data_IF_826164484233
#
_entry.id   IF_826164484233
#
_cell.length_a   1.000
_cell.length_b   1.000
_cell.length_c   1.000
_cell.angle_alpha   90.00
_cell.angle_beta   90.00
_cell.angle_gamma   90.00
#
_symmetry.space_group_name_H-M   'P 1'
#
loop_
_entity.id
_entity.type
_entity.pdbx_description
1 polymer ?
#
# COMPACT_ATOMS: atom_id res chain seq x y z
N UNK A 1 -27.26 -60.27 15.19
CA UNK A 1 -26.09 -59.11 16.16
C UNK A 1 -26.15 -57.93 15.22
N UNK A 2 -26.31 -56.96 15.57
CA UNK A 2 -25.93 -55.56 15.09
C UNK A 2 -24.49 -54.96 15.05
N UNK A 3 -23.52 -54.85 14.69
CA UNK A 3 -22.50 -53.95 15.28
C UNK A 3 -22.81 -52.43 14.41
N UNK A 4 -22.45 -51.76 15.19
CA UNK A 4 -22.32 -50.29 14.94
C UNK A 4 -21.00 -49.64 15.02
N UNK A 5 -20.19 -49.14 14.23
CA UNK A 5 -19.28 -48.66 14.31
C UNK A 5 -18.99 -47.08 15.01
N UNK A 6 -18.86 -46.69 16.02
CA UNK A 6 -18.76 -44.86 16.00
C UNK A 6 -17.42 -44.49 15.65
N UNK A 7 -17.61 -43.42 15.02
CA UNK A 7 -16.06 -42.76 14.12
C UNK A 7 -16.60 -41.68 15.40
N UNK A 8 -15.40 -41.30 16.16
CA UNK A 8 -15.06 -40.28 16.65
C UNK A 8 -14.01 -38.99 15.45
N UNK A 9 -15.42 -38.17 15.48
CA UNK A 9 -14.74 -37.30 14.85
C UNK A 9 -13.56 -35.83 15.93
N UNK A 10 -12.85 -36.19 15.91
CA UNK A 10 -11.48 -35.39 16.51
C UNK A 10 -11.69 -33.61 15.17
N UNK A 11 -11.98 -32.87 16.36
CA UNK A 11 -12.36 -31.75 16.02
C UNK A 11 -10.64 -30.95 15.94
N UNK A 12 -10.57 -31.02 14.78
CA UNK A 12 -9.15 -29.69 14.60
C UNK A 12 -9.27 -28.62 14.70
N UNK A 13 -9.36 -27.87 15.98
CA UNK A 13 -9.17 -26.54 15.89
C UNK A 13 -7.79 -25.72 15.03
N UNK A 14 -8.57 -25.20 14.19
CA UNK A 14 -7.13 -24.08 13.54
C UNK A 14 -7.14 -23.07 14.40
N UNK A 15 -6.03 -22.67 15.21
CA UNK A 15 -5.39 -21.93 15.63
C UNK A 15 -5.10 -20.75 14.97
N UNK A 16 -5.82 -19.83 14.58
CA UNK A 16 -5.45 -18.79 13.75
C UNK A 16 -4.59 -18.06 14.93
N UNK A 17 -3.01 -18.01 14.46
CA UNK A 17 -2.39 -16.85 15.13
C UNK A 17 -2.78 -15.40 14.43
N UNK A 18 -3.13 -15.04 15.36
CA UNK A 18 -3.23 -13.29 15.13
C UNK A 18 -1.82 -13.01 14.53
N UNK A 19 -1.80 -12.29 13.24
CA UNK A 19 -1.06 -11.59 12.57
C UNK A 19 -0.63 -10.27 13.47
N UNK A 20 0.52 -10.02 14.43
CA UNK A 20 1.12 -8.87 14.87
C UNK A 20 0.22 -7.63 14.04
N UNK A 21 -0.25 -6.50 14.55
CA UNK A 21 -0.48 -5.51 13.57
C UNK A 21 0.79 -4.52 13.42
N UNK A 22 1.44 -4.95 12.12
CA UNK A 22 2.47 -4.72 11.58
C UNK A 22 3.07 -3.26 11.55
N UNK A 23 2.39 -2.40 11.83
CA UNK A 23 2.49 -1.24 12.51
C UNK A 23 3.89 -0.34 13.01
N UNK A 24 4.06 -1.43 14.21
CA UNK A 24 5.36 -1.04 15.32
C UNK A 24 6.71 -1.73 14.52
N UNK A 25 7.36 -0.85 14.74
CA UNK A 25 9.16 -1.42 14.63
C UNK A 25 9.11 -2.93 15.21
N UNK A 26 9.53 -2.83 16.28
CA UNK A 26 9.22 -3.90 17.34
C UNK A 26 8.13 -5.24 16.90
N UNK A 27 7.57 -4.83 15.86
CA UNK A 27 6.35 -6.67 15.54
C UNK A 27 7.63 -7.41 15.01
N UNK A 28 8.81 -7.39 14.33
CA UNK A 28 9.68 -8.06 14.04
C UNK A 28 11.35 -7.82 15.19
N UNK A 29 11.48 -8.96 16.09
CA UNK A 29 12.16 -8.26 16.81
C UNK A 29 14.25 -8.82 16.23
N UNK A 30 14.74 -8.49 16.26
CA UNK A 30 15.83 -9.19 15.32
C UNK A 30 16.38 -10.46 15.57
N UNK A 31 16.04 -11.32 16.24
CA UNK A 31 15.68 -12.74 16.38
C UNK A 31 14.95 -13.60 15.13
N UNK A 32 13.98 -12.34 14.41
CA UNK A 32 13.17 -13.21 13.00
C UNK A 32 13.58 -12.34 12.00
N UNK A 33 14.73 -12.07 12.30
CA UNK A 33 15.05 -11.51 10.90
C UNK A 33 15.84 -12.14 10.32
N UNK A 34 16.02 -13.26 9.16
CA UNK A 34 17.39 -13.87 8.69
C UNK A 34 18.07 -12.60 7.20
N UNK A 35 19.18 -12.33 8.32
CA UNK A 35 19.53 -11.87 7.22
C UNK A 35 20.15 -12.18 5.95
N UNK A 36 20.44 -11.55 4.66
CA UNK A 36 20.53 -11.83 3.26
C UNK A 36 21.79 -11.02 2.64
N UNK A 37 21.89 -9.64 3.26
CA UNK A 37 23.16 -9.40 3.52
C UNK A 37 23.62 -7.99 4.65
N UNK A 38 24.16 -7.72 4.58
CA UNK A 38 24.71 -7.02 5.89
C UNK A 38 25.68 -6.55 5.59
N UNK A 39 25.87 -5.26 5.52
CA UNK A 39 27.29 -4.32 5.38
C UNK A 39 27.27 -3.55 6.18
N UNK A 40 28.65 -3.09 7.09
CA UNK A 40 28.71 -2.49 8.05
C UNK A 40 30.06 -1.71 7.72
N UNK A 41 30.63 -1.54 6.92
CA UNK A 41 31.61 -1.19 5.78
C UNK A 41 33.05 -1.58 6.95
N UNK A 42 33.12 -1.81 7.78
CA UNK A 42 33.96 -2.39 8.97
C UNK A 42 35.39 -3.06 8.18
N UNK A 43 34.89 -3.63 7.35
CA UNK A 43 36.48 -4.57 6.18
C UNK A 43 37.21 -3.09 5.70
N UNK A 44 36.76 -2.13 5.48
CA UNK A 44 37.33 -1.28 4.70
C UNK A 44 37.29 -1.21 2.96
N UNK A 45 36.39 -1.93 2.61
CA UNK A 45 36.32 -2.39 1.51
C UNK A 45 34.77 -2.24 0.58
N UNK A 46 34.91 -1.60 -0.19
CA UNK A 46 33.92 -1.06 -1.04
C UNK A 46 33.67 -2.27 -2.76
N UNK A 47 34.45 -3.00 -2.46
CA UNK A 47 34.13 -4.45 -3.59
C UNK A 47 33.06 -4.63 -3.86
N UNK A 48 32.58 -5.10 -2.83
CA UNK A 48 31.03 -6.21 -2.69
C UNK A 48 29.76 -4.93 -3.22
N UNK A 49 30.20 -3.07 -3.46
CA UNK A 49 29.51 -2.68 -4.48
C UNK A 49 29.73 -1.77 -5.53
N UNK A 50 28.84 -1.97 -6.78
CA UNK A 50 28.85 -1.24 -7.71
C UNK A 50 28.49 -0.10 -7.54
N UNK A 51 29.41 0.59 -8.71
CA UNK A 51 28.56 2.48 -8.33
C UNK A 51 28.68 3.10 -10.26
N UNK A 52 27.79 4.01 -10.44
CA UNK A 52 27.40 4.50 -11.45
C UNK A 52 29.22 5.38 -11.90
N UNK A 53 29.87 5.73 -10.78
CA UNK A 53 31.15 6.07 -11.24
C UNK A 53 31.75 5.47 -10.28
N UNK A 54 33.13 4.80 -9.89
CA UNK A 54 33.85 4.31 -8.69
C UNK A 54 34.52 5.37 -7.94
N UNK A 55 34.52 6.67 -8.39
CA UNK A 55 35.40 7.79 -7.54
C UNK A 55 34.09 7.91 -6.82
N UNK A 56 33.04 7.95 -6.50
CA UNK A 56 32.09 8.99 -6.06
C UNK A 56 32.36 8.21 -4.66
N UNK A 57 32.24 7.01 -4.35
CA UNK A 57 31.85 6.13 -2.94
C UNK A 57 33.30 5.83 -2.75
N UNK A 58 33.37 6.27 -1.05
CA UNK A 58 34.71 5.90 -0.35
C UNK A 58 34.34 5.31 0.86
N UNK A 59 35.11 4.18 1.64
CA UNK A 59 35.01 3.54 2.95
C UNK A 59 36.16 4.61 3.94
N UNK A 60 35.62 5.49 4.82
CA UNK A 60 36.27 5.88 5.53
C UNK A 60 35.75 5.67 7.43
N UNK A 61 36.66 4.74 7.75
CA UNK A 61 36.51 4.66 9.47
C UNK A 61 35.21 3.95 9.87
N UNK A 62 34.86 3.28 8.72
CA UNK A 62 33.63 2.13 8.91
C UNK A 62 32.65 2.33 8.72
N UNK A 63 32.21 4.11 7.62
CA UNK A 63 31.57 4.86 6.94
C UNK A 63 31.56 4.76 5.62
N UNK A 64 30.37 4.70 5.17
CA UNK A 64 30.81 4.80 3.43
C UNK A 64 30.15 5.40 3.45
N UNK A 65 31.01 6.81 2.44
CA UNK A 65 30.66 8.15 2.04
C UNK A 65 30.35 8.38 0.58
N UNK A 66 29.31 8.59 -0.04
CA UNK A 66 28.49 8.94 -1.27
C UNK A 66 28.55 10.40 -1.27
N UNK A 67 29.60 11.13 -2.06
CA UNK A 67 29.72 12.32 -2.70
C UNK A 67 29.90 12.34 -4.25
N UNK A 68 29.15 13.43 -5.19
CA UNK A 68 29.61 13.64 -5.89
C UNK A 68 29.64 14.99 -6.85
N UNK A 69 30.65 15.43 -7.79
CA UNK A 69 30.61 17.12 -7.76
C UNK A 69 29.85 17.40 -9.15
N UNK A 70 29.00 18.20 -9.88
CA UNK A 70 28.33 18.24 -10.82
C UNK A 70 27.05 18.51 -10.65
N UNK A 71 26.45 17.91 -12.11
CA UNK A 71 25.22 18.06 -11.88
C UNK A 71 24.08 16.79 -11.60
N UNK A 72 24.89 15.64 -11.67
CA UNK A 72 24.38 14.28 -11.88
C UNK A 72 24.20 13.78 -10.35
N UNK A 73 23.17 12.81 -10.05
CA UNK A 73 23.45 11.93 -8.96
C UNK A 73 24.61 10.89 -8.83
N UNK A 74 24.76 10.39 -7.73
CA UNK A 74 25.37 9.20 -7.39
C UNK A 74 24.53 8.44 -6.85
N UNK A 75 24.99 7.13 -7.35
CA UNK A 75 24.38 5.78 -6.70
C UNK A 75 25.38 4.46 -7.28
N UNK A 76 24.95 3.62 -5.87
CA UNK A 76 26.07 2.29 -5.85
C UNK A 76 24.83 1.62 -5.09
N UNK A 77 25.21 0.39 -5.42
CA UNK A 77 24.42 -0.54 -5.40
C UNK A 77 24.98 -2.26 -5.12
N UNK A 78 24.56 -2.91 -4.83
CA UNK A 78 24.74 -4.69 -4.37
C UNK A 78 23.51 -5.52 -5.15
N UNK A 79 23.74 -6.08 -6.22
CA UNK A 79 23.39 -7.13 -6.67
C UNK A 79 22.66 -8.43 -5.54
N UNK A 80 21.56 -8.50 -5.50
CA UNK A 80 21.38 -9.95 -4.51
C UNK A 80 20.79 -10.52 -5.25
N UNK A 81 21.49 -11.62 -5.91
CA UNK A 81 21.21 -12.99 -6.94
C UNK A 81 19.70 -13.96 -6.35
N UNK A 82 20.14 -13.76 -5.38
CA UNK A 82 19.39 -15.00 -4.43
C UNK A 82 18.04 -14.44 -3.50
N UNK A 83 17.89 -12.80 -3.61
CA UNK A 83 16.45 -12.33 -3.32
C UNK A 83 15.34 -12.98 -4.31
N UNK A 84 14.43 -13.06 -3.28
CA UNK A 84 13.04 -13.71 -3.37
C UNK A 84 11.77 -12.49 -2.75
N UNK A 85 11.13 -12.26 -3.73
CA UNK A 85 10.48 -10.99 -3.80
C UNK A 85 9.02 -11.67 -3.07
N UNK A 86 8.87 -12.59 -3.08
CA UNK A 86 7.28 -13.60 -2.57
C UNK A 86 7.57 -13.71 -0.81
N UNK A 87 8.93 -13.86 -0.71
CA UNK A 87 8.87 -13.79 1.05
C UNK A 87 8.59 -12.18 1.19
N UNK A 88 8.67 -12.23 2.57
CA UNK A 88 8.47 -11.10 3.32
C UNK A 88 9.94 -10.89 3.73
N UNK A 89 10.26 -9.30 4.11
CA UNK A 89 11.63 -8.61 3.85
C UNK A 89 11.64 -7.41 4.49
N UNK A 90 12.76 -7.44 4.94
CA UNK A 90 12.96 -5.78 5.35
C UNK A 90 14.48 -5.30 4.65
N UNK A 91 14.72 -3.87 4.36
CA UNK A 91 15.69 -2.97 4.05
C UNK A 91 16.04 -2.13 4.65
N UNK A 92 16.83 -2.19 5.45
CA UNK A 92 17.54 -1.12 6.33
C UNK A 92 18.90 -0.58 5.95
N UNK A 93 18.51 0.73 6.29
CA UNK A 93 20.32 1.85 6.32
C UNK A 93 19.84 2.66 7.54
N UNK A 94 21.25 3.03 8.31
CA UNK A 94 21.78 4.29 8.49
C UNK A 94 22.27 5.00 8.38
N UNK A 95 22.06 6.14 7.44
CA UNK A 95 22.18 7.50 6.44
C UNK A 95 22.33 8.83 7.56
N UNK A 96 23.25 9.02 7.18
CA UNK A 96 23.59 10.78 7.83
C UNK A 96 23.65 12.04 6.59
N UNK A 97 22.69 12.23 5.78
CA UNK A 97 22.82 13.73 5.46
C UNK A 97 23.85 14.52 5.56
N UNK A 98 25.17 14.73 5.63
CA UNK A 98 25.85 15.44 5.88
C UNK A 98 25.91 17.19 5.29
N UNK A 99 25.71 16.77 4.00
CA UNK A 99 25.54 18.67 3.33
C UNK A 99 24.40 17.46 2.34
N UNK A 100 23.44 18.36 2.20
CA UNK A 100 21.95 18.33 1.54
C UNK A 100 22.47 19.29 0.10
N UNK A 101 21.51 19.25 -0.93
CA UNK A 101 21.61 20.62 -1.99
C UNK A 101 20.12 21.30 -1.04
N UNK A 102 19.92 22.26 -0.84
CA UNK A 102 19.25 23.59 -0.88
C UNK A 102 18.10 22.95 -1.25
N UNK A 103 17.59 23.19 -2.39
CA UNK A 103 16.25 22.60 -3.39
C UNK A 103 15.54 21.63 -2.91
N UNK A 104 16.29 20.62 -2.08
CA UNK A 104 15.86 19.47 -1.30
C UNK A 104 15.77 18.47 -2.60
N UNK A 105 16.61 18.10 -3.35
CA UNK A 105 17.10 16.53 -3.61
C UNK A 105 17.25 15.43 -2.82
N UNK A 106 16.83 14.59 -3.83
CA UNK A 106 16.31 13.13 -2.95
C UNK A 106 17.91 12.43 -2.89
N UNK A 107 17.95 12.05 -1.29
CA UNK A 107 19.09 11.21 -0.65
C UNK A 107 18.59 10.08 0.31
N UNK A 108 19.40 8.70 -0.03
CA UNK A 108 18.12 7.81 0.21
C UNK A 108 18.61 6.50 0.16
N UNK A 109 17.59 5.66 0.30
CA UNK A 109 18.02 3.94 -0.49
C UNK A 109 17.27 4.13 -1.52
N UNK A 110 17.63 2.63 -2.68
CA UNK A 110 17.40 2.18 -3.86
C UNK A 110 17.46 1.32 -4.03
N UNK A 111 16.38 0.64 -4.13
CA UNK A 111 16.02 -0.62 -4.09
C UNK A 111 14.79 -1.12 -5.62
N UNK A 112 14.94 -2.56 -5.87
CA UNK A 112 14.45 -3.25 -6.75
C UNK A 112 14.84 -2.52 -7.89
N UNK A 113 15.79 -2.13 -8.05
CA UNK A 113 16.57 -1.63 -9.20
C UNK A 113 16.96 -2.58 -10.60
N UNK A 114 16.74 -1.94 -11.65
CA UNK A 114 16.65 -3.43 -12.87
C UNK A 114 18.18 -2.85 -13.22
N UNK A 115 18.94 -4.36 -13.25
CA UNK A 115 20.04 -4.01 -14.70
C UNK A 115 20.32 -3.26 -15.56
N UNK A 116 20.94 -2.30 -15.47
CA UNK A 116 21.21 -1.77 -16.87
C UNK A 116 20.41 -0.20 -17.18
N UNK A 117 18.72 -0.02 -16.51
CA UNK A 117 18.02 0.91 -16.85
C UNK A 117 18.19 1.39 -15.25
N UNK A 118 17.60 2.90 -15.01
CA UNK A 118 17.24 3.86 -13.85
C UNK A 118 15.86 3.47 -13.67
N UNK A 119 15.36 2.41 -13.64
CA UNK A 119 14.14 1.49 -12.98
C UNK A 119 14.26 0.88 -11.68
N UNK A 120 13.89 1.85 -10.41
CA UNK A 120 13.80 1.81 -9.39
C UNK A 120 12.93 2.26 -8.38
N UNK A 121 13.16 1.64 -6.99
CA UNK A 121 12.19 2.33 -5.60
C UNK A 121 13.26 3.32 -4.98
N UNK A 122 12.76 4.33 -4.18
CA UNK A 122 12.92 5.20 -3.44
C UNK A 122 12.41 5.62 -2.50
N UNK A 123 13.53 5.72 -1.13
CA UNK A 123 13.33 5.90 0.37
C UNK A 123 14.02 6.56 0.54
N UNK A 124 13.59 7.74 0.81
CA UNK A 124 15.25 8.80 1.15
C UNK A 124 14.39 10.09 1.97
N UNK A 125 15.40 10.92 2.18
CA UNK A 125 15.75 12.44 3.07
C UNK A 125 15.92 13.37 1.77
N UNK A 126 16.00 14.84 2.34
CA UNK A 126 16.47 15.99 2.14
C UNK A 126 16.44 16.74 2.93
N UNK A 127 17.81 18.08 2.30
CA UNK A 127 18.27 18.59 3.67
C UNK A 127 17.19 19.82 4.38
N UNK A 128 15.73 19.41 3.27
CA UNK A 128 14.82 20.39 4.30
C UNK A 128 13.98 19.61 5.18
N UNK A 129 14.36 18.54 5.86
CA UNK A 129 14.23 17.73 6.87
C UNK A 129 12.25 16.65 6.52
N UNK A 130 12.45 16.93 5.32
CA UNK A 130 11.12 15.71 4.44
C UNK A 130 11.99 14.82 4.60
N UNK A 131 10.37 14.07 4.20
CA UNK A 131 11.24 12.14 3.29
C UNK A 131 9.93 12.11 2.02
N UNK A 132 10.25 10.94 1.67
CA UNK A 132 9.08 11.02 -0.07
C UNK A 132 9.65 9.48 0.03
N UNK A 133 8.22 8.29 -0.77
CA UNK A 133 8.67 7.43 -1.17
C UNK A 133 8.22 7.50 -2.55
N UNK A 134 9.33 6.73 -3.63
CA UNK A 134 8.71 6.86 -4.98
C UNK A 134 9.39 5.77 -5.74
N UNK A 135 9.20 5.95 -7.34
CA UNK A 135 10.07 5.18 -8.03
C UNK A 135 10.47 5.86 -9.18
N UNK A 136 11.29 5.57 -10.24
CA UNK A 136 11.34 5.76 -11.16
C UNK A 136 11.04 4.92 -12.31
N UNK A 137 10.18 5.01 -13.43
CA UNK A 137 9.64 4.21 -14.61
C UNK A 137 8.79 5.02 -15.63
N UNK A 138 9.26 5.35 -16.71
CA UNK A 138 10.78 6.08 -16.95
C UNK A 138 10.95 7.61 -16.47
N UNK A 139 9.90 7.92 -15.38
CA UNK A 139 9.44 9.03 -14.95
C UNK A 139 9.54 9.24 -13.54
N UNK A 140 9.69 10.03 -12.81
CA UNK A 140 9.76 10.07 -11.29
C UNK A 140 8.13 10.07 -10.81
N UNK A 141 7.85 9.02 -9.80
CA UNK A 141 6.35 9.14 -9.53
C UNK A 141 6.28 8.78 -7.82
N UNK A 142 6.03 9.25 -7.00
CA UNK A 142 5.92 9.57 -5.76
C UNK A 142 4.73 8.47 -5.23
N UNK A 143 4.48 7.69 -3.95
CA UNK A 143 3.61 7.26 -3.54
C UNK A 143 3.17 8.02 -2.47
N UNK A 144 4.50 8.52 -1.66
CA UNK A 144 4.52 9.47 -0.74
C UNK A 144 5.29 10.69 -1.37
N UNK A 145 4.42 11.80 -1.51
CA UNK A 145 4.89 13.23 -1.69
C UNK A 145 5.49 13.84 -0.83
N UNK A 146 7.07 14.97 -0.78
CA UNK A 146 7.97 15.47 0.08
C UNK A 146 7.14 15.83 1.14
N UNK A 147 7.28 15.16 2.35
CA UNK A 147 6.33 15.59 3.53
C UNK A 147 7.35 15.51 4.66
N UNK A 148 7.34 17.01 5.67
CA UNK A 148 8.07 17.35 6.42
C UNK A 148 7.83 16.19 7.79
N UNK A 149 9.09 15.88 8.88
CA UNK A 149 8.94 14.83 9.67
C UNK A 149 9.74 15.44 10.70
N UNK A 150 9.56 15.75 11.72
CA UNK A 150 10.23 15.70 12.80
C UNK A 150 10.61 14.91 13.48
N UNK A 151 10.55 13.62 12.70
CA UNK A 151 11.72 12.55 13.00
C UNK A 151 13.10 12.48 12.58
N UNK A 152 13.05 13.59 11.23
CA UNK A 152 14.31 13.25 11.01
C UNK A 152 15.34 14.04 11.73
N UNK A 153 16.11 13.33 12.40
CA UNK A 153 17.71 14.04 12.71
C UNK A 153 18.40 14.60 11.96
N UNK A 154 18.22 16.23 11.86
CA UNK A 154 18.59 16.55 10.37
C UNK A 154 20.36 16.86 10.76
N UNK A 155 21.12 16.52 9.97
CA UNK A 155 22.36 16.02 10.12
C UNK A 155 23.18 15.27 10.66
N UNK A 156 22.52 14.36 11.21
CA UNK A 156 22.53 12.86 11.94
C UNK A 156 22.24 11.38 11.49
N UNK A 157 22.36 10.68 12.09
CA UNK A 157 22.66 9.36 11.53
C UNK A 157 20.61 8.92 11.98
N UNK A 158 20.48 8.88 10.92
CA UNK A 158 18.93 8.40 11.15
C UNK A 158 18.63 6.90 9.96
N UNK A 159 17.66 6.19 10.60
CA UNK A 159 17.42 4.93 10.36
C UNK A 159 16.13 4.90 9.87
N UNK A 160 16.45 4.50 8.72
CA UNK A 160 15.44 4.06 7.50
C UNK A 160 15.41 2.83 7.40
N UNK A 161 14.16 2.30 7.43
CA UNK A 161 13.43 0.84 6.98
C UNK A 161 12.18 1.00 6.26
N UNK A 162 12.45 0.03 4.89
CA UNK A 162 11.82 -0.88 4.19
C UNK A 162 10.74 -2.08 5.16
N UNK A 163 9.89 -2.31 5.02
CA UNK A 163 9.27 -3.38 5.34
C UNK A 163 8.25 -4.26 4.14
N UNK A 164 8.40 -4.79 4.09
CA UNK A 164 7.24 -5.30 2.99
C UNK A 164 6.96 -7.05 3.81
N UNK A 165 5.52 -7.20 3.97
CA UNK A 165 4.77 -8.27 4.42
C UNK A 165 3.79 -8.41 3.81
N UNK A 166 3.71 -9.81 3.40
CA UNK A 166 2.38 -10.00 2.40
C UNK A 166 2.50 -8.89 0.95
N UNK A 167 1.62 -8.31 0.63
CA UNK A 167 1.64 -7.50 -0.10
C UNK A 167 1.11 -6.24 0.45
N UNK A 168 1.93 -5.66 1.62
CA UNK A 168 2.16 -4.19 1.92
C UNK A 168 3.74 -3.90 2.61
N UNK A 169 3.99 -2.44 2.31
CA UNK A 169 5.07 -2.00 2.31
C UNK A 169 5.15 -0.95 3.49
N UNK A 170 5.65 -0.92 4.57
CA UNK A 170 5.67 -0.29 5.32
C UNK A 170 7.25 0.91 5.76
N UNK A 171 7.31 1.90 5.70
CA UNK A 171 8.06 2.71 6.03
C UNK A 171 8.19 3.43 6.97
N UNK A 172 9.53 3.14 8.05
CA UNK A 172 10.16 4.09 9.37
C UNK A 172 11.43 4.80 9.42
N UNK A 173 10.94 5.81 10.07
CA UNK A 173 12.10 6.87 10.47
C UNK A 173 12.90 6.46 11.61
N UNK A 174 13.65 6.49 12.27
CA UNK A 174 14.04 6.15 13.42
C UNK A 174 12.72 4.99 14.29
N UNK A 175 12.49 4.07 13.46
CA UNK A 175 11.91 2.78 14.64
C UNK A 175 10.15 3.58 14.40
N UNK A 176 9.81 4.81 13.64
CA UNK A 176 8.30 5.38 14.01
C UNK A 176 8.24 5.05 12.46
N UNK A 177 6.73 4.65 12.33
CA UNK A 177 6.06 4.31 10.97
C UNK A 177 5.98 5.68 10.27
N UNK A 178 6.31 5.90 8.74
CA UNK A 178 5.95 7.34 8.22
C UNK A 178 5.06 7.12 7.15
N UNK A 179 4.99 5.96 6.89
CA UNK A 179 3.90 5.92 5.73
C UNK A 179 3.54 4.55 5.45
N UNK A 180 2.69 4.04 4.56
CA UNK A 180 2.45 2.37 4.00
C UNK A 180 1.99 2.56 2.99
N UNK A 181 1.83 1.62 2.16
CA UNK A 181 1.06 1.53 1.27
C UNK A 181 1.61 -0.12 0.47
N UNK A 182 1.24 -0.75 -0.93
CA UNK A 182 1.13 -1.64 -1.69
C UNK A 182 2.39 -2.33 -1.98
N UNK A 183 2.96 -3.83 -2.22
CA UNK A 183 4.18 -4.48 -3.26
C UNK A 183 3.47 -3.71 -4.28
N UNK A 184 4.37 -3.46 -5.04
CA UNK A 184 4.62 -3.30 -6.23
C UNK A 184 5.75 -4.56 -7.19
N UNK A 185 5.54 -5.51 -7.90
CA UNK A 185 6.84 -5.87 -8.25
C UNK A 185 7.97 -5.68 -8.55
N UNK A 186 8.79 -5.48 -8.04
CA UNK A 186 10.17 -4.97 -8.24
C UNK A 186 10.93 -5.10 -9.96
N UNK A 187 11.46 -4.10 -10.52
CA UNK A 187 12.08 -3.81 -11.56
C UNK A 187 13.04 -4.88 -11.95
N UNK A 188 13.95 -5.20 -10.85
CA UNK A 188 15.31 -5.90 -10.50
C UNK A 188 15.64 -6.41 -8.93
N UNK A 189 16.81 -6.92 -9.05
CA UNK A 189 17.20 -7.33 -7.50
C UNK A 189 18.46 -6.49 -7.53
N UNK A 190 18.51 -5.13 -7.65
CA UNK A 190 19.68 -4.25 -7.11
C UNK A 190 19.24 -3.23 -6.27
N UNK A 191 19.76 -3.39 -5.05
CA UNK A 191 19.85 -2.26 -4.19
C UNK A 191 20.75 -1.69 -3.33
N UNK A 192 20.67 -0.95 -2.88
CA UNK A 192 21.87 0.57 -2.15
C UNK A 192 21.36 1.93 -2.27
N UNK A 193 22.52 3.12 -2.46
CA UNK A 193 22.46 4.02 -2.09
C UNK A 193 22.31 5.12 -2.97
N UNK A 194 21.25 6.47 -2.97
CA UNK A 194 21.80 7.43 -3.90
C UNK A 194 22.13 8.45 -3.54
N UNK A 195 23.08 9.55 -3.81
CA UNK A 195 23.42 10.86 -3.40
C UNK A 195 22.96 11.59 -4.15
N UNK A 196 22.03 12.84 -3.97
CA UNK A 196 21.65 14.55 -4.98
C UNK A 196 23.63 15.03 -5.13
N UNK A 197 23.26 15.29 -6.67
CA UNK A 197 24.17 16.05 -6.87
C UNK A 197 25.06 17.25 -5.61
N UNK A 198 26.47 17.36 -5.78
CA UNK A 198 26.52 18.11 -4.52
C UNK A 198 26.33 17.77 -3.62
N UNK A 199 26.46 16.64 -2.87
CA UNK A 199 25.36 16.32 -1.18
C UNK A 199 26.24 15.04 -0.66
N UNK A 200 26.52 15.07 0.38
CA UNK A 200 27.42 14.22 1.03
C UNK A 200 26.35 13.62 1.85
N UNK A 201 26.19 12.02 1.63
CA UNK A 201 25.57 11.18 2.22
C UNK A 201 26.38 9.91 2.94
N UNK A 202 26.54 9.86 4.10
CA UNK A 202 27.09 8.57 4.91
C UNK A 202 26.04 7.98 5.41
N UNK A 203 26.94 6.45 5.53
CA UNK A 203 26.22 5.06 5.22
C UNK A 203 26.72 4.67 6.39
N UNK A 204 26.18 4.39 7.77
CA UNK A 204 27.30 3.49 8.81
C UNK A 204 26.89 1.71 8.27
N UNK A 205 25.67 1.67 8.40
CA UNK A 205 24.96 0.33 8.13
C UNK A 205 23.97 0.21 6.71
N UNK A 206 24.06 -0.75 5.97
CA UNK A 206 22.75 -1.62 4.72
C UNK A 206 22.86 -2.65 5.16
N UNK A 207 21.58 -2.81 5.22
CA UNK A 207 20.85 -4.69 5.59
C UNK A 207 20.16 -5.09 4.62
N UNK A 208 19.74 -6.21 4.62
CA UNK A 208 18.43 -6.90 3.36
C UNK A 208 18.52 -7.95 4.80
N UNK A 209 16.98 -8.57 4.59
CA UNK A 209 16.57 -9.65 5.59
C UNK A 209 15.54 -10.04 5.25
N UNK A 210 15.29 -11.31 4.95
CA UNK A 210 13.94 -12.23 5.10
C UNK A 210 13.34 -11.86 6.58
N UNK A 211 12.12 -11.78 6.83
CA UNK A 211 11.03 -11.78 7.86
C UNK A 211 11.21 -13.32 8.14
N UNK A 212 10.68 -13.88 9.02
CA UNK A 212 10.46 -15.52 10.08
C UNK A 212 9.00 -14.87 10.85
N UNK A 213 7.82 -15.77 10.32
CA UNK A 213 6.59 -15.83 11.18
C UNK A 213 7.07 -16.08 12.24
N UNK A 214 6.54 -15.77 13.31
CA UNK A 214 6.94 -16.55 15.16
C UNK A 214 5.78 -17.29 15.09
N UNK A 215 6.20 -18.80 14.72
CA UNK A 215 5.48 -20.07 15.38
C UNK A 215 5.71 -20.29 17.11
N UNK A 216 5.26 -19.48 17.58
CA UNK A 216 4.82 -19.44 18.84
C UNK A 216 4.77 -20.90 19.44
N UNK A 217 4.98 -21.97 19.55
CA UNK A 217 4.79 -22.93 20.16
C UNK A 217 4.20 -22.30 21.92
N UNK A 218 3.06 -22.80 21.79
CA UNK A 218 2.11 -22.66 23.18
C UNK A 218 2.81 -23.32 24.20
N UNK A 219 3.53 -22.84 24.85
CA UNK A 219 4.36 -23.39 26.02
C UNK A 219 2.98 -23.06 27.17
N UNK A 220 2.19 -23.54 27.33
CA UNK A 220 1.23 -24.28 28.98
C UNK A 220 2.19 -23.49 30.14
N UNK A 221 2.44 -22.02 30.32
CA UNK A 221 2.85 -21.69 31.70
C UNK A 221 1.43 -21.49 32.10
N UNK A 222 2.11 -22.90 33.50
CA UNK A 222 0.39 -22.46 34.86
C UNK A 222 1.01 -21.36 35.65
N UNK A 223 -0.50 -21.14 35.82
CA UNK A 223 -0.60 -19.41 37.15
C UNK A 223 -0.16 -19.88 38.73
N UNK A 224 0.53 -18.83 38.99
CA UNK A 224 0.75 -18.72 40.57
C UNK A 224 1.84 -17.76 40.70
N UNK A 225 1.57 -17.25 41.68
CA UNK A 225 0.39 -16.25 42.56
C UNK A 225 0.76 -14.73 42.73
N UNK A 226 -0.60 -13.88 43.04
CA UNK A 226 -0.53 -12.61 43.57
C UNK A 226 0.05 -12.22 44.65
N UNK A 227 1.38 -10.80 44.41
CA UNK A 227 1.12 -10.04 45.72
C UNK A 227 1.16 -8.59 45.25
N UNK A 228 -0.09 -8.84 46.81
CA UNK A 228 -0.45 -7.05 46.74
C UNK A 228 0.42 -6.28 47.33
N UNK A 229 0.16 -5.28 46.91
CA UNK A 229 1.19 -3.73 47.62
C UNK A 229 0.76 -2.49 47.33
N UNK A 230 -0.01 -1.86 48.26
CA UNK A 230 -0.61 -0.54 47.87
C UNK A 230 0.16 0.55 48.73
N UNK A 231 0.19 1.77 48.67
CA UNK A 231 0.38 3.07 49.39
C UNK A 231 0.30 3.79 48.84
N UNK A 232 -0.43 4.82 49.07
CA UNK A 232 -0.96 6.62 48.51
C UNK A 232 0.14 7.48 49.28
N UNK A 233 0.89 8.29 48.68
CA UNK A 233 0.07 10.05 49.39
C UNK A 233 0.50 11.26 47.98
N UNK A 234 -0.27 11.93 48.73
CA UNK A 234 -1.01 12.91 47.98
C UNK A 234 -0.69 13.99 47.63
N UNK A 235 -0.98 15.04 46.60
CA UNK A 235 -0.72 16.43 45.93
C UNK A 235 -0.53 17.83 46.56
N UNK A 236 -0.06 18.45 45.96
CA UNK A 236 -0.50 19.90 46.34
C UNK A 236 -0.08 20.51 45.12
N UNK A 237 -0.55 22.06 45.23
CA UNK A 237 -0.87 22.67 43.89
C UNK A 237 -1.19 24.15 43.92
N UNK A 238 -0.13 25.16 43.15
CA UNK A 238 -1.21 26.60 42.94
C UNK A 238 -0.72 26.94 41.34
N UNK A 239 -1.20 28.16 40.87
CA UNK A 239 -1.83 28.41 39.72
C UNK A 239 -1.93 30.56 39.99
N UNK A 240 -1.43 31.29 39.60
CA UNK A 240 -2.37 31.32 37.66
C UNK A 240 -0.91 32.01 37.47
N UNK A 241 -1.48 32.25 35.74
CA UNK A 241 -0.97 33.57 34.70
C UNK A 241 0.66 33.42 33.90
N UNK A 242 -0.19 33.88 32.37
CA UNK A 242 -1.04 35.31 31.96
C UNK A 242 -1.53 34.65 30.48
N UNK A 243 -2.52 35.06 29.99
CA UNK A 243 -2.89 34.93 28.42
C UNK A 243 -2.52 36.32 27.64
N UNK A 244 -1.99 35.88 26.38
CA UNK A 244 -2.51 37.02 25.02
C UNK A 244 -2.43 36.26 23.88
N UNK A 245 -3.85 37.20 23.36
CA UNK A 245 -4.53 36.76 22.18
C UNK A 245 -3.37 37.02 20.82
N UNK A 246 -3.64 35.91 19.33
CA UNK A 246 -4.28 36.71 18.32
C UNK A 246 -4.08 35.58 17.43
N UNK A 247 -5.29 35.97 16.84
CA UNK A 247 -5.69 35.20 15.21
C UNK A 247 -5.32 33.59 14.63
N UNK A 248 -6.21 32.80 14.64
CA UNK A 248 -6.66 32.31 13.64
C UNK A 248 -6.12 32.43 12.69
N UNK A 249 -5.55 31.53 11.58
CA UNK A 249 -5.83 30.39 11.07
C UNK A 249 -6.24 29.42 10.55
N UNK A 250 -6.81 29.39 9.64
CA UNK A 250 -8.46 28.36 9.54
C UNK A 250 -7.51 26.86 9.86
N UNK A 251 -6.80 26.05 10.34
CA UNK A 251 -6.45 24.84 10.91
C UNK A 251 -7.08 23.91 9.60
N UNK A 252 -6.87 23.60 8.10
CA UNK A 252 -7.31 22.18 7.91
C UNK A 252 -7.46 20.85 8.31
N UNK A 253 -8.07 20.61 8.91
CA UNK A 253 -7.89 19.60 9.63
C UNK A 253 -8.50 18.60 8.07
N UNK A 254 -7.60 17.49 8.40
CA UNK A 254 -7.70 16.57 7.17
C UNK A 254 -9.00 15.96 7.61
N UNK A 255 -9.68 15.63 6.09
CA UNK A 255 -10.72 14.82 6.16
C UNK A 255 -10.74 13.62 6.58
N UNK A 256 -11.27 12.84 7.72
CA UNK A 256 -10.62 11.07 8.23
C UNK A 256 -10.98 10.49 6.95
N UNK A 257 -10.74 10.02 6.02
CA UNK A 257 -10.73 8.90 5.22
C UNK A 257 -10.73 9.22 3.98
N UNK A 258 -9.85 11.04 3.39
CA UNK A 258 -10.06 11.47 2.50
C UNK A 258 -8.42 11.08 1.91
N UNK A 259 -7.46 10.12 2.62
CA UNK A 259 -6.12 9.68 2.40
C UNK A 259 -6.69 7.85 2.42
N UNK A 260 -6.57 7.39 1.35
CA UNK A 260 -6.67 6.34 1.29
C UNK A 260 -6.00 5.45 2.89
N UNK A 261 -4.89 5.94 3.23
CA UNK A 261 -4.69 4.98 4.10
C UNK A 261 -5.28 5.55 5.44
N UNK A 262 -6.11 6.80 5.87
CA UNK A 262 -6.75 6.70 7.13
C UNK A 262 -7.48 6.26 7.28
N UNK A 263 -7.79 5.02 6.67
CA UNK A 263 -9.00 4.05 7.71
C UNK A 263 -8.01 2.41 6.92
N UNK A 264 -6.79 2.02 7.96
CA UNK A 264 -6.49 0.86 7.71
C UNK A 264 -7.40 -0.83 8.10
N UNK A 265 -6.43 -1.81 7.11
CA UNK A 265 -7.27 -3.05 6.40
C UNK A 265 -7.66 -3.26 7.88
N UNK A 266 -7.00 -3.18 9.46
CA UNK A 266 -7.41 -3.95 10.17
C UNK A 266 -8.54 -3.09 11.11
N UNK A 267 -8.87 -1.93 10.66
CA UNK A 267 -10.03 -1.16 10.84
C UNK A 267 -11.37 -1.53 10.40
N UNK A 268 -11.23 -2.43 8.99
CA UNK A 268 -12.02 -2.68 8.29
C UNK A 268 -12.89 -4.08 8.85
N UNK A 269 -14.25 -4.17 9.02
CA UNK A 269 -15.01 -5.69 8.92
C UNK A 269 -15.49 -5.74 7.40
N UNK A 270 -14.89 -7.44 7.28
CA UNK A 270 -15.62 -7.46 5.64
C UNK A 270 -16.72 -8.15 5.66
N UNK A 271 -17.68 -7.81 4.77
CA UNK A 271 -19.03 -8.35 4.56
C UNK A 271 -18.74 -9.05 3.34
N UNK A 272 -18.75 -8.97 2.07
CA UNK A 272 -17.91 -9.57 1.25
C UNK A 272 -16.47 -9.61 1.05
N UNK A 273 -15.71 -10.97 0.57
CA UNK A 273 -14.11 -10.88 0.46
C UNK A 273 -14.22 -12.10 -0.80
N UNK A 274 -13.51 -11.74 -1.89
CA UNK A 274 -13.63 -12.85 -3.34
C UNK A 274 -11.88 -12.69 -3.68
N UNK A 275 -11.06 -13.30 -4.00
CA UNK A 275 -9.64 -13.21 -4.25
C UNK A 275 -9.84 -14.43 -5.81
N UNK A 276 -11.44 -14.66 -6.13
CA UNK A 276 -11.37 -15.77 -6.76
C UNK A 276 -10.46 -16.81 -7.72
N UNK A 277 -10.19 -17.40 -6.50
CA UNK A 277 -9.01 -18.50 -6.47
C UNK A 277 -10.11 -19.84 -6.57
N UNK A 278 -11.14 -19.84 -6.43
CA UNK A 278 -12.25 -20.97 -6.47
C UNK A 278 -13.69 -20.52 -7.02
N UNK A 279 -14.00 -20.88 -8.15
CA UNK A 279 -15.01 -21.03 -9.06
C UNK A 279 -16.48 -20.98 -7.53
N UNK A 280 -16.62 -19.82 -7.78
CA UNK A 280 -17.86 -19.52 -6.65
C UNK A 280 -19.36 -19.00 -7.78
N UNK A 281 -20.41 -19.72 -8.20
CA UNK A 281 -21.28 -20.07 -9.29
C UNK A 281 -22.47 -19.39 -8.33
N UNK A 282 -22.44 -19.64 -7.23
CA UNK A 282 -23.87 -18.75 -6.45
C UNK A 282 -23.35 -16.87 -6.28
N UNK A 283 -22.31 -17.03 -6.04
CA UNK A 283 -22.01 -15.86 -5.88
C UNK A 283 -21.97 -14.60 -7.38
N UNK A 284 -21.25 -15.37 -8.53
CA UNK A 284 -20.87 -14.72 -9.63
C UNK A 284 -21.87 -15.41 -10.23
N UNK A 285 -21.86 -14.81 -12.15
CA UNK A 285 -22.29 -15.20 -12.97
C UNK A 285 -21.49 -15.57 -13.72
N UNK A 286 -21.62 -17.11 -14.10
CA UNK A 286 -20.71 -17.96 -14.91
C UNK A 286 -21.34 -18.87 -15.69
N UNK A 287 -21.20 -18.28 -17.15
CA UNK A 287 -21.81 -18.76 -18.34
C UNK A 287 -21.26 -18.47 -19.79
N UNK A 288 -21.63 -18.67 -20.81
CA UNK A 288 -20.82 -18.37 -22.12
C UNK A 288 -22.62 -18.28 -22.91
N UNK A 289 -21.83 -17.33 -23.98
CA UNK A 289 -23.48 -15.98 -24.79
C UNK A 289 -23.20 -15.11 -25.27
N UNK A 290 -23.75 -14.16 -24.96
CA UNK A 290 -23.58 -12.72 -25.28
C UNK A 290 -22.54 -12.12 -24.65
N UNK A 291 -22.72 -12.67 -23.16
CA UNK A 291 -21.70 -12.07 -22.52
C UNK A 291 -20.79 -13.64 -21.96
N UNK A 292 -19.35 -13.94 -21.98
CA UNK A 292 -19.00 -14.73 -21.53
C UNK A 292 -18.28 -14.78 -20.26
N UNK A 293 -18.35 -15.08 -19.32
CA UNK A 293 -17.99 -14.89 -17.38
C UNK A 293 -17.13 -16.15 -16.96
N UNK A 294 -16.60 -16.91 -16.75
CA UNK A 294 -15.46 -17.60 -16.03
C UNK A 294 -14.26 -17.18 -14.52
N UNK A 295 -14.26 -17.84 -13.90
CA UNK A 295 -13.41 -18.09 -12.72
C UNK A 295 -12.07 -18.93 -12.84
N UNK A 296 -11.10 -18.25 -13.11
CA UNK A 296 -10.02 -19.05 -13.64
C UNK A 296 -8.54 -18.48 -13.44
N UNK A 297 -7.28 -18.90 -12.80
CA UNK A 297 -6.13 -18.81 -12.35
C UNK A 297 -6.49 -17.56 -11.52
N UNK A 298 -7.39 -17.37 -10.59
CA UNK A 298 -7.11 -16.28 -9.71
C UNK A 298 -7.99 -15.10 -10.38
N UNK A 299 -8.47 -15.24 -11.34
CA UNK A 299 -9.13 -14.07 -12.20
C UNK A 299 -10.44 -14.21 -12.65
N UNK A 300 -11.64 -13.57 -12.23
CA UNK A 300 -12.84 -13.64 -12.72
C UNK A 300 -12.93 -12.66 -14.16
N UNK A 301 -13.02 -13.64 -14.97
CA UNK A 301 -12.83 -12.38 -16.54
C UNK A 301 -14.22 -12.85 -17.21
N UNK A 302 -14.56 -11.47 -17.24
CA UNK A 302 -16.06 -11.24 -18.33
C UNK A 302 -15.53 -10.58 -19.67
N UNK A 303 -16.18 -11.10 -20.87
CA UNK A 303 -15.95 -11.08 -21.69
C UNK A 303 -17.27 -10.56 -22.53
N UNK A 304 -17.60 -9.63 -22.50
CA UNK A 304 -18.17 -8.37 -23.61
C UNK A 304 -18.42 -8.88 -24.81
N UNK A 305 -19.19 -9.59 -25.72
CA UNK A 305 -18.57 -9.90 -27.13
C UNK A 305 -19.78 -9.41 -27.94
N UNK A 306 -20.91 -8.61 -27.59
CA UNK A 306 -21.40 -7.82 -28.34
C UNK A 306 -21.23 -6.36 -28.07
N UNK A 307 -22.20 -5.73 -29.32
CA UNK A 307 -22.08 -4.03 -29.37
C UNK A 307 -23.16 -3.18 -28.57
N UNK A 308 -23.38 -3.96 -26.64
CA UNK A 308 -24.03 -3.98 -25.86
C UNK A 308 -23.22 -4.03 -24.82
N UNK A 309 -23.48 -3.07 -23.67
CA UNK A 309 -22.77 -2.90 -22.73
C UNK A 309 -23.07 -4.03 -21.40
N UNK A 310 -22.98 -4.91 -20.75
CA UNK A 310 -23.44 -5.57 -19.77
C UNK A 310 -23.25 -5.16 -18.77
N UNK A 311 -23.96 -5.60 -17.69
CA UNK A 311 -23.89 -5.18 -15.62
C UNK A 311 -24.22 -6.58 -15.40
N UNK A 312 -22.69 -6.83 -14.43
CA UNK A 312 -22.81 -8.36 -14.18
C UNK A 312 -23.00 -7.67 -12.24
N UNK A 313 -23.18 -8.49 -11.46
CA UNK A 313 -23.26 -8.13 -9.92
C UNK A 313 -23.60 -9.27 -9.11
N UNK A 314 -22.36 -9.54 -8.18
CA UNK A 314 -22.53 -10.25 -7.33
C UNK A 314 -23.64 -10.58 -6.31
N UNK A 315 -24.22 -11.87 -6.11
CA UNK A 315 -24.85 -12.08 -4.75
C UNK A 315 -24.02 -12.00 -3.37
N UNK A 316 -24.16 -10.94 -2.64
CA UNK A 316 -23.66 -10.65 -1.67
C UNK A 316 -24.49 -9.91 -0.36
N UNK A 317 -24.17 -10.13 0.89
CA UNK A 317 -25.29 -8.78 2.22
C UNK A 317 -25.35 -7.78 1.45
N UNK A 318 -26.42 -6.96 1.67
CA UNK A 318 -26.75 -5.38 1.72
C UNK A 318 -25.47 -4.80 2.72
N UNK A 319 -25.21 -4.01 2.01
CA UNK A 319 -24.63 -2.93 2.63
C UNK A 319 -25.52 -2.00 3.56
N UNK A 320 -25.35 -2.16 5.00
CA UNK A 320 -25.99 -0.93 5.55
C UNK A 320 -25.50 0.40 6.17
N UNK A 321 -25.88 1.37 4.83
CA UNK A 321 -26.03 2.62 4.63
C UNK A 321 -25.71 3.72 5.57
N UNK A 322 -26.33 3.22 7.02
CA UNK A 322 -25.77 4.26 8.02
C UNK A 322 -24.34 4.24 8.48
N UNK A 323 -23.96 3.06 8.08
CA UNK A 323 -22.68 2.75 8.74
C UNK A 323 -21.48 3.23 7.50
N UNK A 324 -20.36 3.37 8.40
CA UNK A 324 -19.11 3.47 7.38
C UNK A 324 -18.57 2.55 6.69
N UNK A 325 -18.64 2.24 5.16
CA UNK A 325 -18.34 1.21 4.74
C UNK A 325 -17.02 1.74 3.68
N UNK A 326 -16.84 0.35 2.59
CA UNK A 326 -15.74 0.61 1.85
C UNK A 326 -16.06 -0.38 0.83
N UNK A 327 -15.62 -0.13 -0.12
CA UNK A 327 -16.36 -1.52 -1.74
C UNK A 327 -14.69 -1.23 -2.52
N UNK A 328 -14.15 -2.24 -2.70
CA UNK A 328 -13.19 -1.92 -3.21
C UNK A 328 -12.98 -2.93 -4.63
N UNK A 329 -12.54 -3.20 -5.74
CA UNK A 329 -11.73 -3.98 -6.66
C UNK A 329 -10.82 -4.05 -7.18
N UNK A 330 -10.07 -4.99 -7.65
CA UNK A 330 -8.88 -4.62 -8.20
C UNK A 330 -8.69 -5.39 -9.88
N UNK A 331 -9.09 -4.41 -10.75
CA UNK A 331 -9.86 -4.57 -11.81
C UNK A 331 -8.60 -4.30 -12.90
N UNK A 332 -8.37 -5.14 -14.57
CA UNK A 332 -7.43 -4.70 -15.69
C UNK A 332 -8.78 -4.55 -16.39
N UNK A 333 -8.97 -3.54 -17.57
CA UNK A 333 -9.56 -3.52 -18.67
C UNK A 333 -8.50 -4.38 -20.08
N UNK A 334 -8.70 -5.42 -20.13
CA UNK A 334 -7.88 -6.11 -20.97
C UNK A 334 -8.21 -5.91 -22.50
N UNK A 335 -9.34 -5.93 -22.62
CA UNK A 335 -9.51 -5.65 -23.83
C UNK A 335 -10.97 -4.00 -24.03
N UNK A 336 -11.04 -3.27 -25.02
CA UNK A 336 -12.29 -2.07 -25.06
C UNK A 336 -11.82 -1.34 -25.80
N UNK A 337 -12.62 -0.39 -26.61
CA UNK A 337 -12.79 0.67 -27.20
C UNK A 337 -11.78 2.15 -26.51
N UNK A 338 -10.68 2.18 -27.16
CA UNK A 338 -10.13 3.68 -26.63
C UNK A 338 -10.87 4.65 -26.67
N UNK A 339 -12.01 5.39 -27.07
CA UNK A 339 -12.79 6.11 -27.35
C UNK A 339 -14.61 6.14 -26.80
N UNK A 340 -14.82 4.82 -26.76
CA UNK A 340 -16.32 4.64 -25.84
C UNK A 340 -16.21 4.68 -24.40
N UNK A 341 -17.33 4.69 -23.50
CA UNK A 341 -17.52 4.80 -22.37
C UNK A 341 -16.62 3.36 -21.77
N UNK A 342 -16.21 3.31 -20.31
CA UNK A 342 -15.23 2.85 -19.69
C UNK A 342 -15.87 1.42 -19.34
N UNK A 343 -15.53 0.89 -18.60
CA UNK A 343 -15.55 -0.04 -17.91
C UNK A 343 -15.22 0.09 -16.14
N UNK A 344 -16.05 -1.10 -15.38
CA UNK A 344 -15.72 -0.47 -14.42
C UNK A 344 -16.55 -0.85 -13.10
N UNK A 345 -16.19 -0.44 -11.87
CA UNK A 345 -17.13 -0.69 -10.43
C UNK A 345 -18.30 -0.10 -10.73
N UNK A 346 -19.16 -0.97 -10.35
CA UNK A 346 -20.37 -0.19 -10.28
C UNK A 346 -21.43 -0.69 -8.63
N UNK A 347 -21.92 0.39 -8.08
CA UNK A 347 -22.51 0.11 -6.68
C UNK A 347 -24.07 0.62 -6.68
N UNK A 348 -25.12 0.14 -5.74
CA UNK A 348 -26.15 0.46 -5.48
C UNK A 348 -27.59 0.32 -6.10
N UNK A 349 -27.03 -0.36 -7.11
CA UNK A 349 -28.10 -0.75 -8.06
C UNK A 349 -29.33 -1.43 -8.10
N UNK A 350 -30.41 -0.61 -8.77
CA UNK A 350 -31.81 -1.36 -8.80
C UNK A 350 -32.45 -1.23 -9.67
N UNK A 351 -32.75 -1.85 -11.15
CA UNK A 351 -33.27 -1.58 -12.26
C UNK A 351 -32.44 -1.11 -12.86
N UNK A 352 -32.63 0.04 -13.71
CA UNK A 352 -31.56 0.89 -14.65
C UNK A 352 -31.20 1.51 -13.62
N UNK A 353 -30.76 1.63 -12.77
CA UNK A 353 -30.04 3.12 -11.77
C UNK A 353 -29.11 2.40 -11.08
N UNK A 354 -28.16 3.03 -11.31
CA UNK A 354 -26.41 2.23 -10.30
C UNK A 354 -25.77 3.90 -10.46
N UNK A 355 -24.53 3.23 -9.31
CA UNK A 355 -23.53 4.72 -9.37
C UNK A 355 -22.40 3.59 -10.43
N UNK A 356 -21.07 4.40 -10.56
CA UNK A 356 -20.22 3.84 -11.55
C UNK A 356 -18.87 4.43 -11.15
N UNK A 357 -17.70 3.82 -11.15
CA UNK A 357 -16.60 4.52 -11.09
C UNK A 357 -15.60 3.11 -11.95
N UNK A 358 -15.44 4.13 -13.29
CA UNK A 358 -14.53 3.02 -13.72
C UNK A 358 -13.46 3.99 -15.23
N UNK A 359 -12.78 3.31 -15.92
CA UNK A 359 -12.07 3.70 -17.08
C UNK A 359 -12.07 3.59 -18.62
N UNK A 360 -11.94 3.87 -19.48
CA UNK A 360 -11.11 3.35 -20.84
C UNK A 360 -10.28 3.16 -21.57
N UNK A 361 -9.60 2.76 -22.59
CA UNK A 361 -8.56 2.23 -22.92
C UNK A 361 -7.48 3.31 -23.07
N UNK A 362 -7.91 4.81 -23.26
CA UNK A 362 -7.41 5.90 -23.45
C UNK A 362 -6.81 6.24 -22.22
N UNK A 363 -6.99 5.89 -21.01
CA UNK A 363 -6.56 5.96 -19.58
C UNK A 363 -7.31 7.18 -19.35
N UNK A 364 -8.59 7.49 -19.37
CA UNK A 364 -9.32 8.20 -19.10
C UNK A 364 -10.61 7.99 -17.80
N UNK A 365 -10.43 8.03 -16.18
CA UNK A 365 -11.51 7.81 -15.49
C UNK A 365 -12.77 8.95 -15.28
N UNK A 366 -13.80 8.07 -14.78
CA UNK A 366 -14.96 8.59 -14.59
C UNK A 366 -16.07 8.05 -13.11
N UNK A 367 -16.23 9.44 -12.69
CA UNK A 367 -17.52 8.66 -11.13
C UNK A 367 -18.54 9.54 -11.71
N UNK A 368 -19.65 8.75 -12.14
CA UNK A 368 -20.72 8.67 -12.32
C UNK A 368 -21.80 8.06 -11.61
N UNK A 369 -22.95 8.47 -11.92
CA UNK A 369 -24.65 7.69 -11.79
C UNK A 369 -25.07 7.71 -12.79
N UNK A 370 -26.08 6.21 -13.06
CA UNK A 370 -27.25 6.54 -14.14
C UNK A 370 -28.78 6.29 -13.58
N UNK A 371 -29.69 7.53 -13.48
CA UNK A 371 -30.75 7.20 -12.76
C UNK A 371 -31.86 8.42 -13.66
N UNK A 372 -32.57 8.19 -14.85
CA UNK A 372 -32.03 6.90 -15.31
C UNK A 372 -31.27 7.07 -16.49
N UNK A 373 -30.49 8.39 -16.85
CA UNK A 373 -29.92 9.15 -17.60
C UNK A 373 -28.70 9.43 -16.72
N UNK A 374 -27.59 9.13 -17.35
CA UNK A 374 -26.07 9.44 -16.87
C UNK A 374 -25.65 10.70 -16.52
N UNK A 375 -25.20 10.90 -15.57
CA UNK A 375 -25.29 12.15 -14.67
C UNK A 375 -23.33 12.08 -14.40
N UNK A 376 -22.66 12.88 -14.51
CA UNK A 376 -21.56 12.87 -14.32
C UNK A 376 -21.10 13.62 -12.90
N UNK A 377 -19.77 13.37 -11.61
CA UNK A 377 -19.77 13.47 -10.75
C UNK A 377 -18.46 13.81 -10.37
N UNK A 378 -17.58 12.97 -11.31
CA UNK A 378 -15.94 13.84 -11.78
C UNK A 378 -16.33 13.27 -13.18
N UNK A 379 -15.55 14.13 -13.99
CA UNK A 379 -15.61 14.13 -15.67
C UNK A 379 -14.27 13.23 -16.09
N UNK A 380 -14.78 13.00 -17.41
CA UNK A 380 -13.60 12.39 -18.05
C UNK A 380 -12.11 12.73 -17.93
N UNK A 381 -11.66 12.69 -16.93
CA UNK A 381 -10.13 12.80 -16.99
C UNK A 381 -8.44 11.84 -16.93
N UNK A 382 -7.87 12.10 -17.85
CA UNK A 382 -7.23 10.99 -18.30
C UNK A 382 -6.00 11.06 -17.47
N UNK A 383 -6.35 10.30 -16.96
CA UNK A 383 -5.29 9.97 -14.98
C UNK A 383 -3.94 9.47 -15.59
N UNK A 384 -2.61 9.60 -15.14
CA UNK A 384 -1.24 9.11 -14.93
C UNK A 384 -1.36 8.12 -13.82
N UNK A 385 -1.98 7.90 -12.99
CA UNK A 385 -2.44 6.82 -11.76
C UNK A 385 -3.23 5.81 -12.52
N UNK A 386 -3.68 5.52 -13.69
CA UNK A 386 -3.95 4.41 -14.14
C UNK A 386 -3.00 3.45 -15.37
N UNK A 387 -3.16 2.35 -14.68
CA UNK A 387 -1.93 1.34 -15.17
C UNK A 387 -3.05 0.71 -16.40
N UNK A 388 -2.79 1.43 -17.32
CA UNK A 388 -3.63 1.03 -18.70
C UNK A 388 -3.72 -0.30 -19.00
N UNK A 389 -2.61 -0.95 -18.66
CA UNK A 389 -2.13 -2.73 -19.26
C UNK A 389 -2.08 -3.35 -17.91
N UNK A 390 -2.42 -3.07 -17.03
CA UNK A 390 -2.23 -4.27 -15.63
C UNK A 390 -3.18 -3.72 -14.68
N UNK A 391 -3.40 -4.72 -13.40
CA UNK A 391 -4.46 -4.28 -12.78
C UNK A 391 -4.47 -2.87 -12.21
N UNK A 392 -5.75 -2.44 -11.79
CA UNK A 392 -5.94 -1.46 -10.76
C UNK A 392 -6.80 -1.10 -9.77
N UNK A 393 -6.33 -0.99 -8.61
CA UNK A 393 -7.65 -0.43 -7.23
C UNK A 393 -8.56 0.18 -7.83
N UNK A 394 -9.89 0.36 -7.93
CA UNK A 394 -10.60 0.82 -7.38
C UNK A 394 -11.52 1.03 -6.36
N UNK A 395 -11.45 1.69 -5.41
CA UNK A 395 -12.32 1.90 -3.96
C UNK A 395 -13.30 3.10 -4.21
N UNK A 396 -14.67 2.48 -3.16
CA UNK A 396 -15.15 3.45 -3.47
C UNK A 396 -15.65 3.72 -1.40
N UNK A 397 -15.64 4.68 -0.75
CA UNK A 397 -15.63 4.47 0.57
C UNK A 397 -16.51 5.93 1.18
N UNK A 398 -17.21 5.44 2.14
CA UNK A 398 -17.93 6.50 3.12
C UNK A 398 -17.28 6.38 4.13
N UNK A 399 -17.16 7.40 4.91
CA UNK A 399 -16.56 7.94 5.85
C UNK A 399 -17.77 9.24 6.34
N UNK A 400 -18.02 9.49 7.18
CA UNK A 400 -19.17 10.62 8.28
C UNK A 400 -20.07 11.68 7.27
N UNK A 401 -20.46 10.59 6.35
CA UNK A 401 -21.64 11.58 4.63
C UNK A 401 -20.67 11.91 3.95
N UNK A 402 -19.41 11.64 4.04
CA UNK A 402 -18.65 11.98 2.21
C UNK A 402 -18.45 10.78 2.50
N UNK A 403 -18.62 10.73 0.64
CA UNK A 403 -17.88 9.77 -0.27
C UNK A 403 -16.56 10.41 -1.31
N UNK A 404 -15.86 9.56 -1.40
CA UNK A 404 -13.99 9.18 -1.72
C UNK A 404 -13.90 7.72 -2.71
N UNK A 405 -13.90 8.52 -4.29
CA UNK A 405 -13.28 7.77 -4.67
C UNK A 405 -12.02 7.43 -5.13
N UNK A 406 -11.15 6.91 -5.32
CA UNK A 406 -9.75 5.73 -5.36
C UNK A 406 -9.46 5.01 -6.25
N UNK A 407 -8.20 5.80 -7.44
CA UNK A 407 -7.90 4.90 -8.09
C UNK A 407 -6.54 4.74 -7.84
N UNK A 408 -5.99 3.59 -7.70
CA UNK A 408 -4.55 3.16 -6.96
C UNK A 408 -4.32 3.80 -5.53
N UNK A 409 -5.37 4.26 -4.78
CA UNK A 409 -5.04 4.43 -3.54
C UNK A 409 -4.47 5.82 -3.19
N UNK A 410 -5.16 6.73 -4.58
CA UNK A 410 -5.15 8.45 -4.64
C UNK A 410 -6.51 8.56 -5.15
N UNK A 411 -6.44 9.62 -4.32
CA UNK A 411 -7.68 10.43 -4.40
C UNK A 411 -8.25 10.94 -5.87
N UNK A 412 -9.32 10.79 -5.97
CA UNK A 412 -9.59 10.73 -7.92
C UNK A 412 -11.09 11.72 -7.55
N UNK A 413 -12.18 11.29 -6.61
CA UNK A 413 -13.29 12.51 -6.39
C UNK A 413 -13.51 11.90 -4.96
N UNK A 414 -14.16 13.03 -4.72
CA UNK A 414 -14.58 13.55 -3.21
C UNK A 414 -15.84 14.62 -3.39
N UNK A 415 -16.85 14.12 -2.45
CA UNK A 415 -18.80 14.81 -2.65
C UNK A 415 -19.20 14.15 -1.79
N UNK A 416 -20.36 14.59 -1.08
CA UNK A 416 -21.50 14.35 -0.30
C UNK A 416 -22.45 12.53 -0.95
N UNK A 417 -22.09 12.46 0.66
CA UNK A 417 -22.87 10.56 -0.09
C UNK A 417 -24.21 10.98 -0.22
N UNK A 418 -24.59 10.08 -1.41
CA UNK A 418 -26.00 9.96 -1.77
C UNK A 418 -26.50 8.49 -1.64
N UNK A 419 -27.41 8.58 -1.35
CA UNK A 419 -28.10 6.96 -0.89
C UNK A 419 -27.84 6.01 -2.32
N UNK A 420 -28.06 4.64 -1.82
CA UNK A 420 -27.80 3.79 -2.79
C UNK A 420 -29.37 3.40 -3.24
N UNK A 421 -29.54 3.28 -4.77
CA UNK A 421 -31.10 3.33 -5.70
C UNK A 421 -31.50 1.46 -4.97
N UNK A 422 -30.51 0.42 -4.26
CA UNK A 422 -30.93 -0.62 -4.25
C UNK A 422 -29.62 -1.75 -3.71
N UNK A 423 -29.34 -2.26 -3.67
CA UNK A 423 -28.57 -3.27 -3.20
C UNK A 423 -27.14 -3.82 -3.72
N UNK A 424 -27.43 -3.89 -5.22
CA UNK A 424 -26.73 -4.81 -5.95
C UNK A 424 -25.03 -4.15 -6.44
N UNK A 425 -24.20 -4.94 -6.30
CA UNK A 425 -22.70 -4.29 -6.45
C UNK A 425 -22.02 -5.41 -7.65
N UNK A 426 -21.31 -4.62 -8.08
CA UNK A 426 -20.47 -5.65 -9.56
C UNK A 426 -19.79 -4.51 -10.45
N UNK A 427 -19.89 -5.26 -12.00
CA UNK A 427 -19.02 -4.73 -12.93
C UNK A 427 -20.17 -4.09 -13.78
N UNK A 428 -19.22 -3.02 -14.56
CA UNK A 428 -20.24 -2.40 -15.90
C UNK A 428 -19.20 -2.83 -16.68
N UNK A 429 -19.46 -3.47 -17.99
CA UNK A 429 -18.48 -3.91 -18.82
C UNK A 429 -19.12 -3.29 -20.44
N UNK A 430 -18.08 -2.02 -21.24
CA UNK A 430 -18.36 -1.40 -22.25
C UNK A 430 -19.14 -2.77 -23.31
N UNK A 431 -19.20 -2.43 -24.98
CA UNK A 431 -19.04 -3.27 -25.47
C UNK A 431 -17.92 -3.74 -26.04
N UNK A 432 -17.88 -4.73 -26.98
CA UNK A 432 -16.71 -5.73 -27.09
C UNK A 432 -15.33 -6.06 -26.28
N UNK A 433 -15.60 -5.59 -24.89
CA UNK A 433 -14.55 -5.39 -24.31
C UNK A 433 -14.64 -6.54 -22.95
N UNK A 434 -13.17 -6.83 -22.43
CA UNK A 434 -12.61 -7.58 -21.89
C UNK A 434 -12.22 -7.28 -20.33
N UNK A 435 -13.29 -7.73 -19.05
CA UNK A 435 -12.89 -7.01 -17.52
C UNK A 435 -12.36 -8.40 -16.93
N UNK A 436 -11.08 -8.20 -16.68
CA UNK A 436 -10.74 -9.01 -15.44
C UNK A 436 -10.77 -8.37 -13.95
N UNK A 437 -11.08 -9.42 -13.08
CA UNK A 437 -11.28 -8.76 -11.64
C UNK A 437 -10.34 -9.96 -10.81
N UNK A 438 -9.26 -9.81 -10.14
CA UNK A 438 -8.74 -10.36 -8.92
C UNK A 438 -8.97 -10.58 -7.20
N UNK A 439 -9.80 -9.25 -7.18
CA UNK A 439 -10.20 -9.08 -5.95
C UNK A 439 -11.53 -7.89 -5.81
N UNK A 440 -12.67 -8.48 -5.28
CA UNK A 440 -13.57 -8.05 -4.78
C UNK A 440 -13.98 -7.86 -3.06
N UNK A 441 -13.99 -7.03 -2.39
CA UNK A 441 -14.22 -6.61 -1.25
C UNK A 441 -15.40 -5.77 -0.82
N UNK A 442 -16.51 -5.84 0.38
CA UNK A 442 -17.03 -4.79 0.98
C UNK A 442 -16.25 -5.05 2.17
N UNK A 443 -16.60 -3.99 2.81
CA UNK A 443 -16.60 -4.01 4.23
C UNK A 443 -16.93 -2.43 5.02
N UNK A 444 -17.19 -2.97 6.56
CA UNK A 444 -18.04 -1.57 7.24
C UNK A 444 -16.30 -1.32 7.77
N UNK A 445 -16.44 0.24 8.20
CA UNK A 445 -15.19 0.54 8.83
C UNK A 445 -15.56 0.87 10.00
N UNK A 446 -14.19 1.19 11.12
CA UNK A 446 -14.45 1.21 12.39
C UNK A 446 -13.67 2.70 12.62
#
# INVERSE_FOLDING_TARGET
>A
MKNRIFYCFTALTLVISSVNGQKAYNDYAPANKQALFTETFSDGKAAKWDAFDKGDGKIVNGIYRIQREGNEPSVSWITASTFDVKRDFEIEASICLEKGEPKGYFNGIIWGKQADAWNYFLYGLNENDKYVVAQTNPNWVAAKEWTPSTLIKHKQYNKLTIRKVANTLYYFINESLVFSGPFETLFGNQFGIQSAPGAILMVKEFKISYLQLVNKAVDKVKPSPVSTGASEVAASATKPETVQDNKSTADQSAIKGQNYFDIPVLSKQDIAYDEFNTVDADRWYIGQGETNCNIKDGEYIIEQTTNQPTILYANTDAIDQQRDFEIEAMIKLEKGDPNEAGSGLIWGKEASRFYFFGFNQSGFLVVAKNNPTWTILQDWEKHFMLNKKEYNLLTVRKVAGTMFCFINMKLFYTGPYQPFFGTKLGFYVAPQSTLKIKEFRTSYLK
#
